data_IF_546387093042
#
_entry.id   IF_546387093042
#
_cell.length_a   1.000
_cell.length_b   1.000
_cell.length_c   1.000
_cell.angle_alpha   90.00
_cell.angle_beta   90.00
_cell.angle_gamma   90.00
#
_symmetry.space_group_name_H-M   'P 1'
#
loop_
_entity.id
_entity.type
_entity.pdbx_description
1 polymer ?
#
# COMPACT_ATOMS: atom_id res chain seq x y z
N UNK A 1 -11.70 -2.64 -16.36
CA UNK A 1 -11.59 -1.76 -14.83
C UNK A 1 -10.58 -1.00 -14.65
N UNK A 2 -11.48 0.19 -14.20
CA UNK A 2 -10.79 1.55 -14.08
C UNK A 2 -9.68 1.64 -12.57
N UNK A 3 -8.79 1.86 -12.48
CA UNK A 3 -7.64 2.15 -11.72
C UNK A 3 -8.98 2.07 -10.10
N UNK A 4 -9.52 2.69 -10.08
CA UNK A 4 -10.66 3.56 -9.15
C UNK A 4 -11.11 2.52 -8.89
N UNK A 5 -12.11 1.57 -9.68
CA UNK A 5 -12.75 0.11 -9.42
C UNK A 5 -11.98 -0.61 -8.74
N UNK A 6 -10.78 -0.64 -9.48
CA UNK A 6 -9.68 -1.70 -8.45
C UNK A 6 -9.32 -1.22 -7.27
N UNK A 7 -8.77 -0.87 -6.81
CA UNK A 7 -8.87 0.18 -5.51
C UNK A 7 -9.86 -0.07 -4.74
N UNK A 8 -11.15 0.18 -5.19
CA UNK A 8 -12.17 -0.22 -4.48
C UNK A 8 -12.56 -2.07 -3.99
N UNK A 9 -11.89 -2.64 -5.13
CA UNK A 9 -12.14 -3.67 -4.82
C UNK A 9 -11.24 -4.63 -4.31
N UNK A 10 -10.09 -4.06 -4.17
CA UNK A 10 -9.14 -4.74 -2.95
C UNK A 10 -9.65 -3.89 -1.73
N UNK A 11 -9.54 -3.01 -1.58
CA UNK A 11 -10.47 -2.25 -0.36
C UNK A 11 -11.43 -3.08 0.27
N UNK A 12 -12.53 -3.81 -0.49
CA UNK A 12 -13.46 -4.39 -0.23
C UNK A 12 -12.93 -5.71 0.15
N UNK A 13 -12.09 -6.21 -0.90
CA UNK A 13 -11.53 -7.70 -0.74
C UNK A 13 -10.62 -8.00 1.13
N UNK A 14 -9.70 -7.03 1.15
CA UNK A 14 -8.91 -7.12 2.31
C UNK A 14 -9.38 -6.53 3.37
N UNK A 15 -10.58 -5.57 3.30
CA UNK A 15 -11.11 -4.35 4.42
C UNK A 15 -11.33 -5.35 6.01
N UNK A 16 -12.00 -6.65 5.62
CA UNK A 16 -11.91 -8.19 6.74
C UNK A 16 -10.93 -8.77 7.24
N UNK A 17 -9.73 -8.88 6.20
CA UNK A 17 -9.29 -9.89 6.58
C UNK A 17 -8.05 -9.75 7.51
N UNK A 18 -7.99 -10.41 8.80
CA UNK A 18 -7.41 -10.61 9.67
C UNK A 18 -6.04 -10.25 9.77
N UNK A 19 -5.32 -9.04 11.03
CA UNK A 19 -4.18 -8.66 10.69
C UNK A 19 -3.81 -8.04 9.57
N UNK A 20 -4.69 -7.32 8.92
CA UNK A 20 -4.18 -6.59 7.39
C UNK A 20 -5.00 -5.14 8.06
N UNK A 21 -4.69 -4.25 7.69
CA UNK A 21 -4.92 -2.91 7.64
C UNK A 21 -4.12 -1.73 6.38
N UNK A 22 -5.14 -1.51 5.75
CA UNK A 22 -4.97 -0.66 4.21
C UNK A 22 -5.59 0.85 4.11
N UNK A 23 -5.30 1.63 4.71
CA UNK A 23 -5.53 3.23 4.11
C UNK A 23 -5.38 3.71 2.46
N UNK A 24 -6.38 4.04 2.40
CA UNK A 24 -6.41 5.39 1.44
C UNK A 24 -5.17 6.28 1.31
N UNK A 25 -4.32 6.60 0.87
CA UNK A 25 -2.89 7.55 0.70
C UNK A 25 -3.17 8.68 -0.44
N UNK A 26 -4.04 9.19 -0.32
CA UNK A 26 -4.12 10.57 -1.07
C UNK A 26 -3.07 11.52 -1.47
N UNK A 27 -2.28 11.81 -2.00
CA UNK A 27 -0.71 12.28 -2.54
C UNK A 27 -1.54 13.48 -3.40
N UNK A 28 -1.08 14.64 -2.91
CA UNK A 28 -0.93 15.78 -3.79
C UNK A 28 -1.13 17.46 -2.97
N UNK A 29 -1.27 18.22 -3.72
CA UNK A 29 -1.03 19.51 -2.68
C UNK A 29 -2.33 20.06 -2.76
N UNK A 30 -2.40 21.07 -1.85
CA UNK A 30 -4.12 22.30 -2.21
C UNK A 30 -3.53 23.71 -1.27
N UNK A 31 -4.22 24.52 -1.44
CA UNK A 31 -3.88 25.71 -0.86
C UNK A 31 -5.17 25.40 0.08
N UNK A 32 -4.70 25.86 1.55
CA UNK A 32 -5.62 26.40 2.32
C UNK A 32 -6.06 27.71 2.53
N UNK A 33 -7.24 27.83 3.73
CA UNK A 33 -8.31 28.66 3.80
C UNK A 33 -7.32 29.96 3.99
N UNK A 34 -6.02 30.06 4.37
CA UNK A 34 -5.13 31.41 4.24
C UNK A 34 -4.46 31.86 3.21
N UNK A 35 -4.61 30.86 1.82
CA UNK A 35 -3.90 30.71 0.68
C UNK A 35 -2.68 29.98 0.85
N UNK A 36 -2.46 29.22 1.77
CA UNK A 36 -0.94 28.27 1.72
C UNK A 36 -1.23 27.07 1.10
N UNK A 37 0.39 26.79 0.45
CA UNK A 37 0.44 25.82 -0.63
C UNK A 37 0.45 24.48 0.79
N UNK A 38 -0.52 23.73 0.94
CA UNK A 38 -0.34 22.12 2.05
C UNK A 38 -0.02 21.16 0.84
N UNK A 39 1.06 20.47 0.98
CA UNK A 39 1.39 19.51 0.07
C UNK A 39 0.97 17.97 1.36
N UNK A 40 0.06 16.84 0.89
CA UNK A 40 -0.58 15.98 1.80
C UNK A 40 -0.13 14.24 1.32
N UNK A 41 -0.13 13.62 2.02
CA UNK A 41 0.04 11.79 1.66
C UNK A 41 1.40 11.67 2.41
N UNK A 42 2.25 10.74 2.39
CA UNK A 42 3.52 10.61 2.45
C UNK A 42 4.49 11.07 1.60
N UNK A 43 4.52 11.03 0.78
CA UNK A 43 5.34 11.19 -0.14
C UNK A 43 5.13 11.47 -1.81
N UNK A 44 5.62 11.98 -2.70
CA UNK A 44 5.89 11.91 -3.99
C UNK A 44 5.92 10.15 -4.68
N UNK A 45 4.99 9.94 -5.01
CA UNK A 45 5.38 8.53 -5.63
C UNK A 45 4.92 7.66 -4.74
N UNK A 46 4.22 8.02 -3.40
CA UNK A 46 4.24 7.20 -2.70
C UNK A 46 2.94 5.88 -2.89
N UNK A 47 2.55 4.68 -2.68
CA UNK A 47 1.39 3.56 -3.05
C UNK A 47 0.27 4.29 -2.85
N UNK A 48 -0.94 4.11 -3.72
CA UNK A 48 -2.34 4.31 -3.36
C UNK A 48 -2.42 4.12 -2.52
N UNK A 49 -2.06 2.66 -1.99
CA UNK A 49 -2.75 1.68 -0.49
C UNK A 49 -1.60 1.83 0.52
N UNK A 50 -1.47 2.05 1.90
CA UNK A 50 -0.66 1.93 2.78
C UNK A 50 -1.19 1.48 3.55
N UNK A 51 -0.07 0.92 4.52
CA UNK A 51 -0.59 0.39 5.94
C UNK A 51 0.09 -0.52 6.68
N UNK A 52 -0.39 -1.88 6.84
CA UNK A 52 -0.09 -2.74 8.12
C UNK A 52 -0.35 -4.31 7.72
N UNK A 53 0.51 -4.77 7.35
CA UNK A 53 0.41 -6.48 7.96
C UNK A 53 1.23 -7.21 8.89
N UNK A 54 0.62 -7.75 10.33
CA UNK A 54 0.28 -8.36 11.29
C UNK A 54 0.94 -9.71 10.96
N UNK A 55 2.64 -9.78 11.32
CA UNK A 55 3.18 -11.31 11.15
C UNK A 55 2.94 -11.94 12.25
N UNK A 56 3.02 -13.10 12.71
CA UNK A 56 3.53 -13.51 14.06
C UNK A 56 4.94 -13.92 13.68
N UNK A 57 6.02 -14.03 14.99
CA UNK A 57 7.27 -13.99 14.76
C UNK A 57 7.92 -14.85 15.62
N UNK A 58 8.66 -15.30 15.17
CA UNK A 58 9.97 -16.44 14.90
C UNK A 58 10.50 -16.48 16.63
N UNK A 59 11.06 -17.95 17.24
CA UNK A 59 10.91 -17.98 18.84
C UNK A 59 12.48 -17.26 18.80
N UNK A 60 13.01 -16.55 18.10
CA UNK A 60 14.29 -15.27 18.82
C UNK A 60 13.58 -14.07 18.89
N UNK A 61 12.12 -14.00 18.70
CA UNK A 61 11.60 -12.70 18.96
C UNK A 61 10.05 -12.97 19.33
N UNK A 62 9.59 -14.55 19.52
CA UNK A 62 8.68 -15.32 19.96
C UNK A 62 7.80 -14.21 21.73
N UNK A 63 6.41 -14.12 21.14
CA UNK A 63 6.20 -12.83 22.23
C UNK A 63 5.40 -11.90 21.40
N UNK A 64 6.00 -11.33 20.37
CA UNK A 64 6.06 -9.83 20.11
C UNK A 64 4.71 -10.04 18.45
N UNK A 65 4.13 -9.22 18.65
CA UNK A 65 3.31 -9.32 17.20
C UNK A 65 4.05 -7.69 16.51
N UNK A 66 4.36 -8.11 14.89
CA UNK A 66 4.85 -7.21 14.63
C UNK A 66 4.33 -6.77 13.37
N UNK A 67 3.91 -5.48 13.09
CA UNK A 67 3.31 -4.59 12.16
C UNK A 67 4.47 -4.90 11.19
N UNK A 68 4.37 -5.31 9.81
CA UNK A 68 4.73 -4.95 8.77
C UNK A 68 4.40 -3.54 7.86
N UNK A 69 5.11 -3.21 7.50
CA UNK A 69 4.75 -1.71 6.51
C UNK A 69 4.41 -2.22 5.20
N UNK A 70 3.16 -1.70 5.20
CA UNK A 70 2.92 -2.90 3.64
C UNK A 70 2.01 -1.98 2.70
N UNK A 71 2.35 -1.67 1.07
CA UNK A 71 2.44 -0.31 0.16
C UNK A 71 2.26 -1.01 -1.25
N UNK A 72 0.74 -1.00 -1.47
CA UNK A 72 0.17 -1.56 -2.84
C UNK A 72 -0.35 -0.14 -3.35
N UNK A 73 0.56 -0.41 -4.87
CA UNK A 73 -0.16 0.86 -5.67
C UNK A 73 -0.60 0.52 -6.62
N UNK A 74 -1.78 0.83 -6.77
CA UNK A 74 -2.83 0.04 -8.10
C UNK A 74 -2.80 0.85 -9.51
N UNK A 75 -2.73 -0.18 -9.96
CA UNK A 75 -3.19 0.07 -11.59
C UNK A 75 -4.03 -0.81 -12.68
N UNK A 76 -4.29 -0.13 -13.40
CA UNK A 76 -4.92 -0.99 -14.15
C UNK A 76 -4.18 -1.97 -15.37
N UNK A 77 -4.77 -2.82 -16.19
CA UNK A 77 -4.03 -3.67 -17.07
C UNK A 77 -3.12 -2.91 -17.80
N UNK A 78 -3.45 -1.78 -18.47
CA UNK A 78 -2.16 -0.92 -19.29
C UNK A 78 -1.28 -0.04 -18.38
N UNK A 79 -2.00 0.24 -16.68
CA UNK A 79 -1.21 1.29 -16.17
C UNK A 79 0.00 1.04 -15.83
N UNK A 80 1.44 1.42 -15.98
CA UNK A 80 2.59 1.51 -15.85
C UNK A 80 2.75 2.34 -14.20
N UNK A 81 3.44 2.14 -13.62
CA UNK A 81 4.47 3.03 -12.59
C UNK A 81 5.10 3.93 -13.32
N UNK A 82 5.09 4.99 -12.66
CA UNK A 82 6.31 5.84 -12.59
C UNK A 82 7.45 5.55 -11.85
N UNK A 83 8.54 6.08 -12.50
CA UNK A 83 9.66 5.65 -11.95
C UNK A 83 10.26 6.20 -10.30
N UNK A 84 9.00 7.15 -10.11
CA UNK A 84 8.76 8.16 -8.56
C UNK A 84 8.22 6.62 -7.73
N UNK A 85 7.64 6.05 -8.31
CA UNK A 85 6.41 5.33 -8.00
C UNK A 85 7.45 3.44 -7.29
N UNK A 86 8.21 3.46 -8.53
CA UNK A 86 8.74 2.07 -8.20
C UNK A 86 10.25 2.19 -7.38
N UNK A 87 10.79 3.76 -7.16
CA UNK A 87 11.58 4.00 -6.32
C UNK A 87 11.05 3.53 -5.04
N UNK A 88 9.89 3.77 -4.69
CA UNK A 88 9.13 4.16 -3.20
C UNK A 88 9.04 2.78 -3.12
N UNK A 89 8.44 1.89 -4.32
CA UNK A 89 8.08 0.25 -4.05
C UNK A 89 9.69 -0.15 -3.29
N UNK A 90 10.63 -0.57 -4.25
CA UNK A 90 11.44 -0.97 -3.73
C UNK A 90 12.12 -0.31 -2.75
N UNK A 91 12.07 0.75 -2.17
CA UNK A 91 12.77 1.09 -0.89
C UNK A 91 12.09 0.34 0.33
N UNK A 92 10.68 0.45 0.19
CA UNK A 92 9.81 -0.26 1.02
C UNK A 92 10.06 -1.83 0.87
N UNK A 93 9.95 -2.28 -0.17
CA UNK A 93 11.10 -3.91 -0.06
C UNK A 93 11.89 -3.97 0.40
N UNK A 94 13.42 -2.89 0.66
CA UNK A 94 14.80 -3.28 0.48
C UNK A 94 14.75 -3.09 1.92
N UNK A 95 13.96 -2.58 2.71
CA UNK A 95 12.95 -2.04 4.05
C UNK A 95 12.72 -3.43 4.86
N UNK A 96 12.72 -4.27 4.41
CA UNK A 96 11.53 -5.19 4.58
C UNK A 96 10.11 -5.52 4.88
N UNK A 97 9.74 -4.26 4.08
CA UNK A 97 7.96 -4.18 4.13
C UNK A 97 7.79 -4.64 3.08
N UNK A 98 6.25 -4.99 2.78
CA UNK A 98 5.09 -5.44 1.84
C UNK A 98 5.02 -4.75 0.95
N UNK A 99 5.67 -4.63 -0.34
CA UNK A 99 5.09 -3.65 -1.57
C UNK A 99 4.98 -4.24 -2.83
N UNK A 100 4.28 -3.52 -3.39
CA UNK A 100 4.10 -3.92 -5.15
C UNK A 100 2.89 -3.12 -5.54
N UNK A 101 2.78 -3.58 -7.18
CA UNK A 101 1.95 -2.91 -8.08
C UNK A 101 0.46 -4.24 -8.44
N UNK A 102 -0.62 -3.96 -7.61
CA UNK A 102 -1.69 -4.88 -7.83
C UNK A 102 -2.28 -4.19 -8.89
N UNK A 103 -2.99 -5.14 -9.79
CA UNK A 103 -4.30 -5.10 -11.01
C UNK A 103 -5.26 -5.74 -10.61
N UNK A 104 -5.38 -6.50 -9.11
CA UNK A 104 -6.45 -7.38 -8.95
C UNK A 104 -6.54 -7.20 -7.29
N UNK A 105 -7.82 -7.72 -6.67
CA UNK A 105 -7.78 -8.08 -5.37
C UNK A 105 -6.68 -9.33 -5.20
N UNK A 106 -6.23 -10.72 -5.92
CA UNK A 106 -5.77 -11.24 -5.92
C UNK A 106 -4.14 -11.24 -5.76
N UNK A 107 -3.63 -10.50 -6.86
CA UNK A 107 -2.21 -9.76 -6.81
C UNK A 107 -2.05 -9.14 -5.97
N UNK A 108 -3.03 -7.76 -5.01
CA UNK A 108 -3.06 -6.95 -3.40
C UNK A 108 -2.73 -8.37 -2.46
N UNK A 109 -3.26 -9.47 -2.40
CA UNK A 109 -3.39 -10.61 -1.39
C UNK A 109 -2.06 -11.79 -1.53
N UNK A 110 -1.20 -11.43 -3.18
CA UNK A 110 0.08 -11.99 -3.27
C UNK A 110 1.56 -10.89 -2.86
N UNK A 111 1.33 -9.91 -2.58
CA UNK A 111 1.96 -8.80 -2.59
C UNK A 111 2.20 -8.61 -0.77
N UNK A 112 0.75 -8.93 -0.09
CA UNK A 112 0.87 -9.21 1.15
C UNK A 112 1.18 -10.05 1.86
N UNK A 113 1.57 -11.50 0.99
CA UNK A 113 2.04 -12.80 1.62
C UNK A 113 0.54 -13.34 2.25
N UNK A 114 -0.16 -12.97 2.05
CA UNK A 114 -1.67 -13.72 2.01
C UNK A 114 -1.95 -15.22 1.18
N UNK A 115 -2.22 -16.39 2.26
CA UNK A 115 -2.68 -17.36 1.60
C UNK A 115 -3.65 -17.08 0.76
N UNK A 116 -3.54 -17.98 -0.62
CA UNK A 116 -4.40 -17.91 -1.63
C UNK A 116 -5.78 -19.11 -1.26
#
# INVERSE_FOLDING_TARGET
MIETEILQNIRLALGTTPGVTLWRNNTGALQDTTGRLVRYGLCEGSADLIGLRTITVTPDMVGQQVAIFAAVEVKNERGRPTDKQVNFLQHVRTAGGLAGVARSPEQARLILGLPT
#
